data_IF_795472080972
#
_entry.id   IF_795472080972
#
_cell.length_a   1.000
_cell.length_b   1.000
_cell.length_c   1.000
_cell.angle_alpha   90.00
_cell.angle_beta   90.00
_cell.angle_gamma   90.00
#
_symmetry.space_group_name_H-M   'P 1'
#
loop_
_entity.id
_entity.type
_entity.pdbx_description
1 polymer ?
#
# COMPACT_ATOMS: atom_id res chain seq x y z
N UNK A 1 -1.03 21.09 -6.17
CA UNK A 1 -1.34 19.97 -5.78
C UNK A 1 -2.50 19.01 -5.65
N UNK A 2 -3.38 18.05 -6.07
CA UNK A 2 -4.09 17.45 -6.10
C UNK A 2 -4.01 15.88 -5.69
N UNK A 3 -5.39 16.64 -4.10
CA UNK A 3 -4.96 15.37 -2.44
C UNK A 3 -5.29 13.87 -3.77
N UNK A 4 -6.23 13.88 -4.37
CA UNK A 4 -6.65 13.13 -5.06
C UNK A 4 -5.24 11.58 -5.67
N UNK A 5 -4.51 12.58 -6.82
CA UNK A 5 -3.21 12.06 -7.41
C UNK A 5 -2.10 11.68 -6.27
N UNK A 6 -2.01 12.41 -5.11
CA UNK A 6 -1.07 11.82 -3.90
C UNK A 6 -1.85 10.92 -3.64
N UNK A 7 -2.75 10.77 -2.97
CA UNK A 7 -3.34 9.30 -2.56
C UNK A 7 -3.46 8.47 -3.48
N UNK A 8 -3.56 8.51 -4.94
CA UNK A 8 -3.47 7.32 -5.76
C UNK A 8 -2.10 6.74 -5.73
N UNK A 9 -0.74 7.88 -5.87
CA UNK A 9 0.69 7.42 -6.08
C UNK A 9 1.24 6.87 -4.09
N UNK A 10 0.57 7.21 -3.59
CA UNK A 10 0.34 6.88 -2.12
C UNK A 10 0.31 5.31 -2.14
N UNK A 11 -1.37 4.76 -2.47
CA UNK A 11 -1.72 3.54 -2.85
C UNK A 11 -0.67 2.73 -3.87
N UNK A 12 -0.68 3.17 -4.66
CA UNK A 12 0.31 2.62 -5.66
C UNK A 12 1.42 1.88 -4.86
N UNK A 13 2.30 2.83 -4.42
CA UNK A 13 3.58 2.64 -3.77
C UNK A 13 3.20 1.52 -2.66
N UNK A 14 2.13 0.90 -2.18
CA UNK A 14 1.21 0.96 -0.98
C UNK A 14 1.63 -1.24 -1.48
N UNK A 15 1.19 -1.07 -2.95
CA UNK A 15 0.96 -2.10 -3.83
C UNK A 15 2.51 -2.47 -4.29
N UNK A 16 3.06 -1.44 -4.52
CA UNK A 16 4.25 -2.16 -4.85
C UNK A 16 5.68 -2.80 -3.89
N UNK A 17 5.11 -2.40 -2.36
CA UNK A 17 5.95 -2.90 -1.40
C UNK A 17 4.80 -3.81 -0.13
N UNK A 18 4.40 -4.45 -0.44
CA UNK A 18 3.62 -4.84 0.76
C UNK A 18 4.29 -5.08 2.41
N UNK A 19 3.65 -4.64 3.38
CA UNK A 19 4.22 -4.94 4.55
C UNK A 19 5.01 -3.75 4.87
N UNK A 20 5.35 -2.94 3.50
CA UNK A 20 6.15 -1.63 4.32
C UNK A 20 5.13 -0.45 4.89
N UNK A 21 5.66 0.60 5.10
CA UNK A 21 4.60 1.69 5.85
C UNK A 21 4.40 2.66 4.90
N UNK A 22 6.09 3.07 4.10
CA UNK A 22 5.97 3.94 2.92
C UNK A 22 7.00 2.85 1.81
N UNK A 23 7.13 3.72 1.27
CA UNK A 23 7.98 3.21 0.04
C UNK A 23 8.61 4.51 -0.89
N UNK A 24 9.59 5.32 -0.97
CA UNK A 24 9.99 6.31 -1.41
C UNK A 24 11.09 5.81 -2.97
N UNK A 25 10.63 6.11 -4.10
CA UNK A 25 11.49 5.66 -5.46
C UNK A 25 12.46 7.14 -5.22
N UNK A 26 13.54 6.43 -5.62
CA UNK A 26 14.81 7.44 -6.06
C UNK A 26 16.05 7.10 -6.82
N UNK A 27 16.72 7.97 -8.00
CA UNK A 27 17.52 7.63 -8.91
C UNK A 27 16.98 6.54 -9.81
N UNK A 28 15.91 7.13 -10.42
CA UNK A 28 14.79 6.81 -11.39
C UNK A 28 14.58 4.93 -10.93
N UNK A 29 13.69 5.34 -10.02
CA UNK A 29 13.44 3.82 -9.51
C UNK A 29 14.42 2.68 -9.16
N UNK A 30 15.55 2.97 -9.23
CA UNK A 30 17.27 2.10 -8.67
C UNK A 30 17.63 1.88 -7.57
N UNK A 31 17.06 2.52 -6.46
CA UNK A 31 17.19 2.62 -5.06
C UNK A 31 15.36 3.16 -4.31
N UNK A 32 15.29 2.79 -3.31
CA UNK A 32 14.01 2.87 -2.33
C UNK A 32 14.23 2.61 -1.46
N UNK A 33 13.91 4.10 -0.49
CA UNK A 33 13.55 4.07 0.88
C UNK A 33 12.77 3.48 1.41
N UNK A 34 12.23 2.41 2.41
CA UNK A 34 11.52 1.88 3.02
C UNK A 34 11.37 2.31 3.97
N UNK A 35 9.92 2.44 4.94
CA UNK A 35 9.42 2.50 6.15
C UNK A 35 9.47 1.21 7.07
N UNK A 36 9.50 0.63 7.33
CA UNK A 36 9.12 -0.82 8.06
C UNK A 36 9.04 -0.73 9.28
N UNK A 37 8.23 -1.35 10.10
CA UNK A 37 7.47 -1.58 11.04
C UNK A 37 8.18 -2.75 11.87
N UNK A 38 8.71 -2.72 13.15
CA UNK A 38 9.32 -3.56 13.77
C UNK A 38 8.26 -4.35 14.52
N UNK A 39 7.43 -5.22 14.01
CA UNK A 39 6.35 -5.83 15.21
C UNK A 39 6.87 -6.80 15.40
N UNK A 40 5.98 -7.64 16.49
CA UNK A 40 6.44 -8.42 17.60
C UNK A 40 6.94 -9.46 16.80
N UNK A 41 6.57 -10.47 15.44
CA UNK A 41 6.91 -10.89 14.96
C UNK A 41 8.43 -11.24 13.77
N UNK A 42 9.05 -9.81 14.07
CA UNK A 42 10.06 -9.61 13.12
C UNK A 42 11.11 -10.39 13.07
N UNK A 43 11.69 -10.86 12.73
CA UNK A 43 12.36 -12.11 12.75
C UNK A 43 14.03 -11.29 13.34
N UNK A 44 14.18 -9.88 12.45
CA UNK A 44 15.79 -9.39 13.10
C UNK A 44 15.71 -8.23 14.30
N UNK A 45 14.33 -8.10 14.58
CA UNK A 45 14.13 -8.02 16.08
C UNK A 45 14.98 -7.72 17.49
N UNK A 46 15.84 -7.16 17.79
CA UNK A 46 16.70 -7.73 19.09
C UNK A 46 17.99 -8.06 18.67
N UNK A 47 18.45 -8.31 17.09
CA UNK A 47 19.47 -8.75 16.53
C UNK A 47 20.32 -7.42 16.50
N UNK A 48 21.68 -7.55 16.77
CA UNK A 48 22.76 -6.39 16.69
C UNK A 48 22.83 -6.11 15.40
N UNK A 49 22.99 -5.18 14.79
CA UNK A 49 23.01 -4.58 13.48
C UNK A 49 24.66 -4.92 12.76
N UNK A 50 25.23 -5.36 13.34
CA UNK A 50 26.90 -6.44 12.98
C UNK A 50 26.44 -8.09 12.94
N UNK A 51 25.52 -8.05 13.14
CA UNK A 51 24.72 -9.82 13.18
C UNK A 51 24.15 -9.69 11.86
N UNK A 52 23.60 -8.93 11.75
CA UNK A 52 22.80 -8.73 10.64
C UNK A 52 23.12 -9.54 9.04
N UNK A 53 24.41 -9.20 8.82
CA UNK A 53 25.23 -8.93 7.81
C UNK A 53 25.69 -10.11 7.81
N UNK A 54 26.02 -11.38 8.68
CA UNK A 54 26.11 -12.29 8.98
C UNK A 54 24.96 -13.39 8.84
N UNK A 55 23.67 -12.89 9.24
CA UNK A 55 22.75 -14.09 9.12
C UNK A 55 21.74 -13.69 8.09
N UNK A 56 22.00 -12.41 7.27
CA UNK A 56 21.37 -12.56 6.16
C UNK A 56 22.55 -11.78 5.15
N UNK A 57 23.70 -12.98 4.55
CA UNK A 57 25.26 -12.30 3.88
C UNK A 57 24.44 -11.26 1.88
N UNK A 58 22.87 -12.37 1.92
CA UNK A 58 22.51 -11.63 0.61
C UNK A 58 22.52 -10.32 0.73
N UNK A 59 21.63 -9.69 1.74
CA UNK A 59 20.56 -8.69 2.21
C UNK A 59 21.45 -7.65 1.86
N UNK A 60 21.53 -7.13 1.22
CA UNK A 60 22.58 -5.62 0.51
C UNK A 60 21.42 -4.38 0.71
N UNK A 61 20.93 -4.16 1.63
CA UNK A 61 20.02 -2.87 2.40
C UNK A 61 21.18 -2.18 3.06
N UNK A 62 20.63 -0.87 3.45
CA UNK A 62 21.46 0.10 4.45
C UNK A 62 20.19 0.53 5.51
N UNK A 63 20.08 -0.15 6.77
CA UNK A 63 19.56 0.80 7.81
C UNK A 63 19.77 1.87 8.09
N UNK A 64 19.34 2.96 7.95
CA UNK A 64 19.55 4.49 8.14
C UNK A 64 19.32 5.11 9.66
N UNK A 65 18.47 3.97 10.48
CA UNK A 65 17.77 4.63 11.75
C UNK A 65 16.92 4.00 12.00
N UNK A 66 15.93 4.59 12.55
CA UNK A 66 14.74 4.09 13.41
C UNK A 66 14.09 5.23 13.98
N UNK A 67 12.75 5.68 13.53
CA UNK A 67 11.93 6.24 14.92
C UNK A 67 11.68 5.68 15.51
N UNK A 68 11.74 5.68 16.63
CA UNK A 68 11.29 5.56 18.10
C UNK A 68 11.13 6.48 19.47
N UNK A 69 10.03 6.49 19.43
CA UNK A 69 9.21 7.05 20.59
C UNK A 69 8.93 8.43 20.00
N UNK A 70 8.65 8.85 18.75
CA UNK A 70 8.51 9.57 17.57
C UNK A 70 9.95 10.37 17.62
N UNK A 71 11.12 10.10 17.78
CA UNK A 71 12.55 10.45 17.51
C UNK A 71 13.50 9.55 16.80
N UNK A 72 14.15 10.47 15.47
CA UNK A 72 15.17 9.89 14.82
C UNK A 72 16.15 9.36 15.37
N UNK A 73 16.16 7.98 15.46
CA UNK A 73 17.50 7.48 16.47
C UNK A 73 18.35 6.94 15.16
N UNK A 74 19.51 7.86 15.17
CA UNK A 74 20.44 6.59 14.22
C UNK A 74 21.00 5.89 14.72
N UNK A 75 21.13 4.16 14.21
CA UNK A 75 21.35 3.35 14.93
C UNK A 75 23.00 2.71 14.43
N UNK A 76 24.17 2.50 15.67
CA UNK A 76 25.00 2.33 15.52
C UNK A 76 25.06 0.53 15.14
N UNK A 77 26.41 0.11 14.81
CA UNK A 77 26.55 -1.43 14.40
C UNK A 77 26.46 -2.59 16.05
N UNK A 78 26.81 -2.07 16.74
CA UNK A 78 25.98 -2.60 18.44
C UNK A 78 24.92 -2.62 18.26
N UNK A 79 23.87 -1.81 18.12
CA UNK A 79 22.69 -1.18 18.15
C UNK A 79 21.33 -2.53 17.73
N UNK A 80 20.63 -2.33 18.45
CA UNK A 80 18.95 -3.42 18.27
C UNK A 80 18.03 -3.00 17.40
N UNK A 81 17.20 -3.22 16.61
CA UNK A 81 16.13 -2.26 16.68
C UNK A 81 14.42 -3.63 17.70
N UNK A 82 14.13 -2.70 18.03
CA UNK A 82 12.90 -3.10 19.11
C UNK A 82 11.56 -2.72 18.39
N UNK A 83 11.03 -3.54 19.14
CA UNK A 83 9.21 -3.22 18.47
C UNK A 83 8.76 -2.05 18.84
N UNK A 84 7.92 -2.11 18.03
CA UNK A 84 6.99 -0.37 17.83
C UNK A 84 8.21 0.43 16.88
N UNK A 85 9.71 0.26 16.51
CA UNK A 85 10.28 0.98 15.89
C UNK A 85 9.99 0.89 14.36
N UNK A 86 10.10 2.14 13.82
CA UNK A 86 9.66 2.37 12.32
C UNK A 86 11.44 2.61 11.59
N UNK A 87 11.54 1.29 11.22
CA UNK A 87 12.87 1.28 10.42
C UNK A 87 12.85 2.30 9.33
N UNK A 88 13.87 2.96 8.89
CA UNK A 88 14.21 3.36 7.90
C UNK A 88 15.34 2.74 7.48
N UNK A 89 15.24 1.95 5.92
CA UNK A 89 15.86 1.44 4.97
C UNK A 89 15.74 1.53 3.49
N UNK A 90 17.65 1.75 3.48
CA UNK A 90 17.81 2.16 1.82
C UNK A 90 18.08 0.58 1.25
N UNK A 91 17.54 0.18 0.06
CA UNK A 91 18.01 -0.58 -0.58
C UNK A 91 18.17 -0.16 -2.75
N UNK A 92 18.20 -1.46 -2.97
CA UNK A 92 18.11 -1.35 -4.36
C UNK A 92 16.91 -2.24 -4.42
N UNK A 93 16.35 -1.52 -5.62
CA UNK A 93 15.01 -1.64 -6.17
C UNK A 93 14.75 -3.52 -6.34
N UNK A 94 15.50 -3.78 -6.92
CA UNK A 94 15.56 -5.76 -7.43
C UNK A 94 16.04 -6.44 -5.93
N UNK A 95 15.93 -5.90 -4.59
CA UNK A 95 16.17 -6.50 -3.48
C UNK A 95 15.05 -6.15 -2.76
N UNK A 96 13.89 -5.45 -3.07
CA UNK A 96 12.66 -5.41 -2.03
C UNK A 96 11.98 -6.56 -1.27
N UNK A 97 12.14 -7.86 -2.43
CA UNK A 97 11.12 -8.89 -1.81
C UNK A 97 12.40 -9.70 -0.63
N UNK A 98 13.04 -9.42 -0.98
CA UNK A 98 14.51 -10.22 0.04
C UNK A 98 14.59 -9.43 1.12
N UNK A 99 14.16 -8.10 1.22
CA UNK A 99 14.59 -7.07 2.37
C UNK A 99 13.10 -7.23 3.28
N UNK A 100 12.21 -7.24 2.43
CA UNK A 100 10.43 -7.71 3.30
C UNK A 100 10.81 -9.25 4.06
N UNK A 101 10.96 -10.17 3.27
CA UNK A 101 11.26 -10.82 3.80
C UNK A 101 12.14 -11.13 5.11
N UNK A 102 13.13 -10.14 5.32
CA UNK A 102 14.08 -10.14 6.22
C UNK A 102 13.35 -10.02 7.36
N UNK A 103 12.57 -8.79 7.53
CA UNK A 103 12.17 -8.17 8.77
C UNK A 103 10.48 -8.84 8.24
N UNK A 104 10.37 -9.84 8.23
CA UNK A 104 9.11 -10.82 8.20
C UNK A 104 8.11 -10.53 6.89
N UNK A 105 7.74 -9.81 6.48
CA UNK A 105 6.73 -9.33 5.18
C UNK A 105 6.77 -10.70 4.54
N UNK A 106 5.99 -11.33 4.21
CA UNK A 106 6.38 -12.34 3.47
C UNK A 106 5.32 -12.16 2.07
N UNK A 107 4.61 -11.56 2.14
CA UNK A 107 3.07 -11.03 1.40
C UNK A 107 3.49 -11.25 0.03
N UNK A 108 2.86 -11.26 -0.46
CA UNK A 108 3.43 -11.49 -2.55
C UNK A 108 2.80 -9.40 -3.61
N UNK A 109 3.34 -9.37 -3.91
CA UNK A 109 3.08 -8.33 -4.86
C UNK A 109 1.94 -8.71 -5.69
N UNK A 110 0.90 -8.16 -5.08
CA UNK A 110 -0.64 -8.30 -5.80
C UNK A 110 -0.53 -7.92 -7.70
N UNK A 111 -0.79 -8.90 -8.43
CA UNK A 111 -1.23 -8.18 -10.27
C UNK A 111 -2.17 -8.66 -10.34
N UNK A 112 -3.24 -8.82 -9.60
CA UNK A 112 -4.67 -8.60 -10.34
C UNK A 112 -5.06 -7.79 -8.78
N UNK A 113 -5.96 -6.35 -9.49
CA UNK A 113 -6.21 -5.86 -8.41
C UNK A 113 -7.57 -5.45 -9.06
N UNK A 114 -8.62 -5.51 -7.85
CA UNK A 114 -10.05 -4.76 -8.16
C UNK A 114 -10.11 -3.40 -7.32
N UNK A 115 -10.90 -2.39 -7.95
CA UNK A 115 -10.63 -1.27 -7.13
C UNK A 115 -12.38 -1.28 -7.42
N UNK A 116 -12.85 -0.50 -6.16
CA UNK A 116 -14.14 -0.37 -6.14
C UNK A 116 -14.46 1.46 -6.25
N UNK A 117 -15.38 1.49 -6.82
CA UNK A 117 -14.85 3.42 -7.27
C UNK A 117 -14.35 3.96 -8.28
N UNK A 118 -14.87 4.41 -9.23
CA UNK A 118 -13.78 5.08 -10.65
C UNK A 118 -13.99 6.38 -10.57
N UNK A 119 -13.94 7.01 -9.00
CA UNK A 119 -13.70 8.48 -8.90
C UNK A 119 -12.00 9.28 -9.49
N UNK A 120 -11.89 10.11 -8.87
CA UNK A 120 -10.71 10.42 -9.14
C UNK A 120 -9.37 9.82 -8.76
N UNK A 121 -9.83 9.22 -7.54
CA UNK A 121 -8.24 8.40 -6.98
C UNK A 121 -8.25 7.35 -7.55
N UNK A 122 -9.55 6.22 -7.69
CA UNK A 122 -9.37 5.16 -8.34
C UNK A 122 -9.24 5.24 -9.56
N UNK A 123 -9.82 6.18 -10.78
CA UNK A 123 -8.84 6.30 -12.08
C UNK A 123 -7.65 6.37 -12.26
N UNK A 124 -6.93 7.54 -11.10
CA UNK A 124 -5.62 7.92 -11.12
C UNK A 124 -5.02 6.35 -11.04
N UNK A 125 -5.09 5.88 -10.21
CA UNK A 125 -4.52 4.43 -9.36
C UNK A 125 -4.51 3.69 -10.55
N UNK A 126 -5.66 3.58 -11.44
CA UNK A 126 -5.43 2.17 -12.37
C UNK A 126 -4.24 2.99 -13.29
N UNK A 127 -4.33 4.00 -13.85
CA UNK A 127 -3.93 5.01 -14.69
C UNK A 127 -2.18 4.68 -14.33
N UNK A 128 -1.69 4.84 -13.08
CA UNK A 128 -0.57 4.64 -12.62
C UNK A 128 -0.15 3.34 -12.95
N UNK A 129 -0.75 2.33 -12.35
CA UNK A 129 -0.90 1.15 -12.48
C UNK A 129 -0.59 0.57 -13.73
N UNK A 130 -1.37 0.83 -14.78
CA UNK A 130 -1.29 0.30 -15.93
C UNK A 130 0.13 1.07 -16.71
N UNK A 131 0.34 2.29 -16.54
CA UNK A 131 1.63 3.09 -16.85
C UNK A 131 3.19 2.58 -16.02
N UNK A 132 2.88 2.07 -14.90
CA UNK A 132 4.20 1.30 -14.20
C UNK A 132 4.07 -0.34 -13.79
N UNK A 133 3.09 -1.07 -14.13
CA UNK A 133 2.92 -1.87 -13.46
C UNK A 133 3.20 -2.80 -14.79
N UNK A 134 3.17 -3.45 -15.50
CA UNK A 134 3.02 -4.45 -16.98
C UNK A 134 2.43 -5.64 -16.71
N UNK A 135 2.56 -6.26 -14.83
CA UNK A 135 2.20 -7.13 -14.99
C UNK A 135 0.54 -6.90 -14.30
N UNK A 136 0.27 -6.06 -13.99
CA UNK A 136 -1.06 -5.70 -13.12
C UNK A 136 -2.32 -5.88 -14.06
N UNK A 137 -3.09 -6.67 -13.28
CA UNK A 137 -4.42 -6.98 -14.38
C UNK A 137 -5.19 -5.83 -13.17
N UNK A 138 -5.83 -5.12 -13.78
CA UNK A 138 -6.57 -3.88 -13.07
C UNK A 138 -8.28 -3.98 -13.26
N UNK A 139 -9.46 -4.24 -12.66
CA UNK A 139 -10.52 -4.10 -12.79
C UNK A 139 -11.11 -2.90 -11.91
N UNK A 140 -11.92 -1.74 -12.67
CA UNK A 140 -12.76 -1.26 -11.89
C UNK A 140 -14.41 -1.53 -11.72
N UNK A 141 -14.81 -1.54 -10.57
CA UNK A 141 -16.47 -1.61 -10.45
C UNK A 141 -16.88 0.33 -10.11
N UNK A 142 -17.82 0.78 -11.22
CA UNK A 142 -18.21 1.77 -10.98
C UNK A 142 -19.59 2.05 -11.29
N UNK A 143 -20.33 2.97 -10.14
CA UNK A 143 -22.25 2.43 -10.22
C UNK A 143 -22.54 3.22 -11.06
N UNK A 144 -22.26 4.61 -11.35
CA UNK A 144 -22.27 5.48 -12.21
C UNK A 144 -21.58 5.21 -13.65
N UNK A 145 -23.03 5.03 -14.54
CA UNK A 145 -22.81 4.39 -15.46
C UNK A 145 -22.00 5.70 -16.75
N UNK A 146 -22.05 6.56 -16.58
CA UNK A 146 -21.67 7.89 -17.57
C UNK A 146 -20.41 7.96 -17.15
N UNK A 147 -19.71 8.15 -15.53
CA UNK A 147 -18.69 8.33 -15.32
C UNK A 147 -18.16 6.36 -15.69
N UNK A 148 -18.77 5.39 -15.64
CA UNK A 148 -18.03 4.24 -16.11
C UNK A 148 -17.13 4.14 -17.59
N UNK A 149 -18.29 4.87 -18.40
CA UNK A 149 -17.77 4.53 -19.85
C UNK A 149 -16.85 5.95 -20.09
N UNK A 150 -16.73 7.19 -19.19
CA UNK A 150 -15.77 8.04 -19.53
C UNK A 150 -14.19 7.44 -19.15
N UNK A 151 -14.34 6.40 -17.93
CA UNK A 151 -12.86 6.25 -17.46
C UNK A 151 -12.51 4.82 -18.73
N UNK A 152 -13.52 4.22 -18.74
CA UNK A 152 -13.45 3.10 -19.59
C UNK A 152 -12.71 3.47 -20.85
N UNK A 153 -13.17 4.57 -21.32
CA UNK A 153 -12.42 5.26 -22.90
C UNK A 153 -11.07 6.06 -22.82
N UNK A 154 -10.41 6.02 -21.53
CA UNK A 154 -9.36 6.90 -21.01
C UNK A 154 -8.56 5.85 -20.68
N UNK A 155 -8.54 4.50 -20.15
CA UNK A 155 -7.69 3.32 -19.58
C UNK A 155 -7.56 2.09 -20.94
N UNK A 156 -6.31 1.90 -20.94
CA UNK A 156 -6.11 0.80 -22.07
C UNK A 156 -6.30 -0.42 -21.70
N UNK A 157 -5.88 -0.80 -20.85
CA UNK A 157 -6.08 -2.22 -19.99
C UNK A 157 -6.83 -2.63 -18.85
N UNK A 158 -6.87 -1.78 -18.38
CA UNK A 158 -7.74 -1.81 -17.42
C UNK A 158 -9.73 -2.02 -17.52
N UNK A 159 -10.23 -2.90 -17.32
CA UNK A 159 -11.81 -3.85 -17.27
C UNK A 159 -12.05 -3.10 -16.30
N UNK A 160 -13.28 -2.14 -16.86
CA UNK A 160 -14.22 -1.27 -16.27
C UNK A 160 -15.66 -2.02 -16.26
N UNK A 161 -16.11 -2.56 -15.04
CA UNK A 161 -17.21 -2.99 -15.03
C UNK A 161 -18.28 -1.79 -14.13
N UNK A 162 -19.55 -1.71 -14.97
CA UNK A 162 -20.45 -0.58 -14.48
C UNK A 162 -21.78 -1.46 -13.75
N UNK A 163 -21.72 -1.24 -12.13
CA UNK A 163 -22.11 -1.97 -11.33
C UNK A 163 -22.36 -1.57 -9.92
N UNK A 164 -23.34 -1.79 -9.07
CA UNK A 164 -23.17 -1.82 -7.61
C UNK A 164 -22.40 -3.15 -6.94
N UNK A 165 -21.15 -2.43 -6.22
CA UNK A 165 -20.48 -3.22 -5.55
C UNK A 165 -20.88 -4.10 -4.73
N UNK A 166 -22.06 -3.77 -4.14
CA UNK A 166 -22.79 -4.02 -3.00
C UNK A 166 -23.21 -5.39 -3.72
N UNK A 167 -23.43 -5.71 -4.81
CA UNK A 167 -24.58 -6.80 -5.27
C UNK A 167 -23.54 -7.47 -5.75
N UNK A 168 -23.80 -9.16 -5.16
CA UNK A 168 -22.68 -10.31 -5.21
C UNK A 168 -22.63 -10.80 -7.03
N UNK A 169 -23.49 -10.33 -7.38
CA UNK A 169 -23.59 -10.66 -9.33
C UNK A 169 -22.19 -9.87 -9.89
N UNK A 170 -22.55 -8.70 -9.65
CA UNK A 170 -21.14 -7.80 -9.91
C UNK A 170 -19.78 -8.27 -8.77
N UNK A 171 -19.90 -8.69 -8.06
CA UNK A 171 -18.43 -9.05 -7.63
C UNK A 171 -18.16 -10.67 -8.41
N UNK A 172 -18.72 -11.21 -8.85
CA UNK A 172 -18.79 -12.78 -8.81
C UNK A 172 -18.51 -12.45 -11.15
N UNK A 173 -18.84 -11.06 -11.28
CA UNK A 173 -18.58 -10.88 -12.49
C UNK A 173 -17.13 -10.25 -12.84
N UNK A 174 -16.99 -9.60 -11.18
CA UNK A 174 -15.50 -9.02 -11.41
C UNK A 174 -14.39 -10.21 -11.41
N UNK A 175 -14.97 -11.33 -11.07
CA UNK A 175 -13.97 -12.71 -10.41
C UNK A 175 -13.36 -12.28 -9.52
N UNK A 176 -13.95 -11.98 -8.34
CA UNK A 176 -13.51 -12.04 -7.35
C UNK A 176 -12.58 -13.03 -6.85
N UNK A 177 -12.87 -14.25 -7.04
CA UNK A 177 -12.07 -15.19 -6.56
C UNK A 177 -10.89 -15.19 -6.94
N UNK A 178 -10.41 -14.71 -8.04
CA UNK A 178 -9.01 -14.36 -8.85
C UNK A 178 -8.53 -13.11 -8.10
N UNK A 179 -9.04 -12.26 -7.69
CA UNK A 179 -8.60 -11.05 -7.09
C UNK A 179 -7.67 -11.32 -5.53
N UNK A 180 -6.61 -10.33 -5.84
CA UNK A 180 -5.74 -10.45 -4.73
C UNK A 180 -5.55 -9.62 -3.67
N UNK A 181 -6.21 -8.07 -4.54
CA UNK A 181 -5.92 -7.36 -3.71
C UNK A 181 -7.45 -6.30 -4.08
N UNK A 182 -8.18 -5.97 -3.11
CA UNK A 182 -9.49 -5.44 -3.26
C UNK A 182 -9.43 -3.92 -2.56
N UNK A 183 -9.49 -2.56 -3.32
CA UNK A 183 -9.25 -1.39 -3.17
C UNK A 183 -10.78 -0.25 -2.91
N UNK A 184 -11.67 -0.73 -1.78
CA UNK A 184 -13.23 0.13 -1.88
C UNK A 184 -12.44 1.78 -1.87
N UNK A 185 -12.31 3.03 -2.79
CA UNK A 185 -11.89 3.85 -3.02
C UNK A 185 -13.28 5.12 -3.42
N UNK A 186 -14.45 4.40 -3.06
CA UNK A 186 -15.82 5.74 -3.35
C UNK A 186 -15.45 6.79 -2.28
N UNK A 187 -16.60 7.83 -2.34
CA UNK A 187 -16.93 8.76 -1.29
C UNK A 187 -17.19 8.31 -0.24
N UNK A 188 -18.25 7.29 -0.44
CA UNK A 188 -19.12 6.98 1.14
C UNK A 188 -18.00 5.63 1.80
N UNK A 189 -17.91 6.15 3.14
CA UNK A 189 -17.00 5.29 3.90
C UNK A 189 -17.56 4.09 4.26
N UNK A 190 -19.34 4.50 4.20
CA UNK A 190 -20.16 3.28 4.42
C UNK A 190 -19.89 1.76 3.89
N UNK A 191 -20.12 2.54 2.49
CA UNK A 191 -19.82 1.51 1.38
C UNK A 191 -18.56 0.91 1.06
N UNK A 192 -17.61 1.61 0.70
CA UNK A 192 -16.38 0.84 1.35
C UNK A 192 -16.02 0.11 2.65
N UNK A 193 -16.70 0.33 3.57
CA UNK A 193 -16.50 -0.61 4.76
C UNK A 193 -17.08 -2.12 4.57
N UNK A 194 -18.76 -1.70 3.87
CA UNK A 194 -19.85 -2.97 3.48
C UNK A 194 -19.09 -3.82 2.54
N UNK A 195 -18.49 -3.12 1.52
CA UNK A 195 -17.46 -4.10 0.37
C UNK A 195 -16.21 -4.73 1.16
N UNK A 196 -15.83 -4.15 1.74
CA UNK A 196 -14.69 -4.60 2.05
C UNK A 196 -15.01 -5.85 3.38
N UNK A 197 -16.22 -6.03 4.01
CA UNK A 197 -16.51 -7.16 4.96
C UNK A 197 -17.05 -8.00 3.69
N UNK A 198 -18.16 -7.68 2.72
CA UNK A 198 -18.63 -8.92 1.78
C UNK A 198 -16.80 -9.33 1.27
N UNK A 199 -16.16 -9.07 0.77
CA UNK A 199 -15.00 -9.75 0.19
C UNK A 199 -14.39 -10.22 1.32
N UNK A 200 -14.11 -10.23 2.67
CA UNK A 200 -13.68 -11.13 3.07
C UNK A 200 -14.57 -12.30 3.45
N UNK A 201 -16.36 -11.95 3.78
CA UNK A 201 -16.69 -12.95 3.65
C UNK A 201 -16.58 -13.62 2.86
N UNK A 202 -16.70 -13.57 1.73
CA UNK A 202 -16.34 -14.25 0.11
C UNK A 202 -15.01 -15.07 0.34
N UNK A 203 -13.82 -14.70 0.73
CA UNK A 203 -12.56 -15.37 1.38
C UNK A 203 -12.84 -16.45 1.99
N UNK A 204 -13.92 -16.38 2.91
CA UNK A 204 -14.20 -17.36 3.94
C UNK A 204 -14.64 -18.60 3.52
N UNK A 205 -15.81 -18.27 2.78
CA UNK A 205 -16.73 -19.01 2.23
C UNK A 205 -16.01 -19.81 1.16
N UNK A 206 -14.90 -20.11 0.68
CA UNK A 206 -14.16 -21.12 -0.33
C UNK A 206 -12.86 -21.29 0.59
N UNK A 207 -12.74 -22.03 0.81
CA UNK A 207 -11.51 -22.99 1.88
C UNK A 207 -10.02 -22.94 0.46
N UNK A 208 -10.34 -23.05 -0.75
CA UNK A 208 -9.18 -22.89 -1.14
C UNK A 208 -8.84 -21.44 -2.15
N UNK A 209 -9.37 -20.54 -1.22
CA UNK A 209 -9.13 -18.43 -2.09
C UNK A 209 -7.83 -18.14 -1.20
N UNK A 210 -7.46 -17.43 -2.34
CA UNK A 210 -6.22 -16.75 -1.92
C UNK A 210 -6.56 -15.72 -1.30
N UNK A 211 -5.90 -15.37 -0.39
CA UNK A 211 -5.40 -14.66 0.90
C UNK A 211 -5.83 -13.30 0.55
N UNK A 212 -6.58 -12.91 0.49
CA UNK A 212 -7.13 -11.68 -0.29
C UNK A 212 -6.49 -10.06 0.57
N UNK A 213 -5.81 -8.89 0.03
CA UNK A 213 -5.79 -8.31 0.99
C UNK A 213 -6.93 -6.97 0.89
N UNK A 214 -7.42 -6.15 1.67
CA UNK A 214 -8.75 -5.13 1.89
C UNK A 214 -7.97 -3.70 2.43
N UNK A 215 -8.39 -2.96 1.42
CA UNK A 215 -7.56 -1.80 1.83
C UNK A 215 -9.20 -0.47 1.48
N UNK A 216 -9.39 -0.27 2.56
CA UNK A 216 -10.35 0.80 2.82
C UNK A 216 -10.00 2.29 2.40
N UNK A 217 -10.56 3.53 1.67
CA UNK A 217 -10.71 4.62 2.26
C UNK A 217 -11.80 5.43 3.38
N UNK A 218 -11.09 5.68 4.13
CA UNK A 218 -11.78 6.61 4.88
C UNK A 218 -11.84 7.18 5.58
N UNK A 219 -13.02 8.61 5.60
CA UNK A 219 -12.85 10.21 5.78
C UNK A 219 -13.27 9.94 7.30
N UNK A 220 -14.26 9.01 7.68
CA UNK A 220 -14.42 9.48 9.19
C UNK A 220 -13.61 9.08 10.18
N UNK A 221 -12.27 9.80 11.23
CA UNK A 221 -11.67 9.10 11.91
C UNK A 221 -12.26 8.14 13.10
N UNK A 222 -13.29 8.19 13.73
CA UNK A 222 -14.22 6.82 14.59
C UNK A 222 -14.08 5.31 13.92
N UNK A 223 -14.27 5.27 12.68
CA UNK A 223 -14.59 4.31 12.09
C UNK A 223 -12.95 3.48 12.15
N UNK A 224 -11.46 4.00 12.40
CA UNK A 224 -10.47 3.62 12.30
C UNK A 224 -10.37 2.65 13.99
N UNK A 225 -11.59 2.59 14.58
CA UNK A 225 -11.55 1.39 15.72
C UNK A 225 -12.23 0.31 15.16
N UNK A 226 -12.68 0.51 13.98
CA UNK A 226 -13.36 -0.90 13.68
C UNK A 226 -12.70 -1.75 12.63
N UNK A 227 -11.12 -1.07 12.20
CA UNK A 227 -10.29 -1.59 11.11
C UNK A 227 -10.12 -3.27 11.89
N UNK A 228 -10.17 -3.50 13.05
CA UNK A 228 -9.24 -4.54 13.36
C UNK A 228 -10.70 -5.78 13.63
N UNK A 229 -12.02 -5.04 13.57
CA UNK A 229 -12.54 -5.69 14.30
C UNK A 229 -13.29 -6.10 12.84
N UNK A 230 -13.25 -5.85 11.78
CA UNK A 230 -13.78 -5.79 10.35
C UNK A 230 -12.81 -6.33 10.01
N UNK A 231 -11.80 -6.66 10.12
CA UNK A 231 -10.21 -7.53 9.38
C UNK A 231 -9.87 -7.23 8.57
N UNK A 232 -10.30 -5.74 8.13
CA UNK A 232 -9.56 -4.50 6.97
C UNK A 232 -8.38 -4.45 7.08
N UNK A 233 -7.41 -4.75 6.13
CA UNK A 233 -5.99 -4.72 6.36
C UNK A 233 -5.15 -3.75 7.09
N UNK A 234 -5.88 -2.25 5.62
CA UNK A 234 -5.53 -1.05 5.66
C UNK A 234 -6.35 0.06 5.34
N UNK A 235 -6.72 0.77 6.64
CA UNK A 235 -7.31 1.91 5.93
C UNK A 235 -6.78 3.25 5.65
N UNK A 236 -7.22 3.82 5.07
CA UNK A 236 -6.39 5.03 3.50
C UNK A 236 -7.26 6.43 4.17
N UNK A 237 -6.46 6.99 5.38
CA UNK A 237 -7.07 8.63 5.74
C UNK A 237 -6.08 9.43 4.27
N UNK A 238 -6.92 10.31 3.52
CA UNK A 238 -6.73 11.10 3.34
C UNK A 238 -5.86 11.95 3.47
N UNK A 239 -6.31 12.32 4.64
CA UNK A 239 -5.93 14.25 5.33
C UNK A 239 -4.82 13.73 5.37
N UNK A 240 -4.25 12.15 6.08
CA UNK A 240 -3.00 12.28 6.09
C UNK A 240 -2.27 11.89 5.39
N UNK A 241 -2.81 11.95 4.40
CA UNK A 241 -1.61 11.23 3.57
C UNK A 241 -1.49 12.91 2.49
N UNK A 242 -2.49 13.56 2.55
CA UNK A 242 -2.23 15.43 1.83
C UNK A 242 -1.44 15.85 2.83
N UNK A 243 -1.61 15.66 4.50
CA UNK A 243 -0.52 16.41 5.24
C UNK A 243 0.76 15.78 4.84
N UNK A 244 1.66 14.76 4.64
CA UNK A 244 2.54 14.06 4.81
C UNK A 244 3.51 14.94 3.14
N UNK A 245 2.55 14.89 2.05
CA UNK A 245 2.54 15.20 1.00
C UNK A 245 3.04 16.77 0.77
N UNK A 246 2.20 17.45 1.97
CA UNK A 246 2.61 18.71 1.63
C UNK A 246 3.66 19.08 2.52
N UNK A 247 4.08 18.08 3.93
CA UNK A 247 5.68 17.84 4.77
C UNK A 247 6.71 17.60 3.92
N UNK A 248 6.63 16.77 2.89
CA UNK A 248 7.61 16.30 1.78
C UNK A 248 7.92 17.10 1.45
N UNK A 249 6.81 18.20 0.45
CA UNK A 249 7.36 19.09 -0.12
C UNK A 249 8.16 20.39 0.31
N UNK A 250 7.53 20.57 1.59
CA UNK A 250 8.52 22.19 2.28
C UNK A 250 9.63 21.35 3.16
N UNK A 251 9.77 19.99 2.87
CA UNK A 251 11.43 19.93 3.80
C UNK A 251 12.51 19.19 2.31
N UNK A 252 11.60 18.96 0.93
CA UNK A 252 12.25 19.17 -0.26
C UNK A 252 13.26 20.64 -0.49
N UNK A 253 12.35 21.57 -0.51
CA UNK A 253 12.84 23.38 -0.37
C UNK A 253 13.82 23.16 1.01
N UNK A 254 14.69 22.14 2.15
CA UNK A 254 15.51 23.30 2.84
C UNK A 254 16.46 22.14 2.60
N UNK A 255 16.20 21.37 1.94
CA UNK A 255 17.27 20.21 1.89
C UNK A 255 18.44 20.37 0.65
N UNK A 256 18.00 21.02 -0.40
CA UNK A 256 18.20 21.52 -1.69
C UNK A 256 19.23 22.50 -0.96
N UNK A 257 19.26 23.50 -0.08
CA UNK A 257 19.88 24.79 0.61
C UNK A 257 21.16 23.97 1.41
N UNK A 258 21.35 22.72 2.01
CA UNK A 258 22.28 22.16 2.61
C UNK A 258 23.18 21.98 2.39
N UNK A 259 23.46 21.60 0.49
CA UNK A 259 24.16 20.87 -0.17
C UNK A 259 24.94 22.19 -0.89
N UNK A 260 24.69 23.64 -0.83
CA UNK A 260 25.43 24.57 -1.79
C UNK A 260 26.64 25.06 -1.08
#
# INVERSE_FOLDING_TARGET
>A
ISPEIEIAKSLQRKLEAPGSLDNVPFANNKIRLLEILIDANCPIKDIKLNELTKKYPKLNSNIMGVIRDEKFVLLKKTDVMLKDDKAYVVINTSQMNETLTAFGHTEKISNKILIIGGGNIGFNLAKNLEDSFDSARVKIIEKDKDRAELIASQLNNTIVINGDALDEEVLLEANLEEVQTVLALTNDDEDNLMVSVLVEKFAKDNDELIDKRTMALINKPNYSLLQTSLKIDDFIDPRMNTVSSILKHIHKGTIENAYS
#
